data_IF_624918813117
#
_entry.id   IF_624918813117
#
_cell.length_a   1.000
_cell.length_b   1.000
_cell.length_c   1.000
_cell.angle_alpha   90.00
_cell.angle_beta   90.00
_cell.angle_gamma   90.00
#
_symmetry.space_group_name_H-M   'P 1'
#
loop_
_entity.id
_entity.type
_entity.pdbx_description
1 polymer ?
#
# COMPACT_ATOMS: atom_id res chain seq x y z
N UNK A 1 62.12 2.04 -28.01
CA UNK A 1 61.76 2.67 -29.81
C UNK A 1 60.96 2.15 -30.12
N UNK A 2 60.04 2.97 -30.48
CA UNK A 2 59.48 4.46 -30.67
C UNK A 2 58.11 4.75 -30.78
N UNK A 3 58.10 6.05 -29.99
CA UNK A 3 56.50 6.71 -30.17
C UNK A 3 55.65 7.50 -31.27
N UNK A 4 54.36 7.19 -30.89
CA UNK A 4 53.59 8.55 -31.74
C UNK A 4 52.44 8.09 -30.94
N UNK A 5 52.15 9.11 -30.44
CA UNK A 5 51.51 10.84 -30.47
C UNK A 5 50.72 11.16 -31.27
N UNK A 6 49.30 11.53 -31.10
CA UNK A 6 48.61 12.63 -32.05
C UNK A 6 47.90 13.48 -30.90
N UNK A 7 48.64 14.79 -30.89
CA UNK A 7 47.37 15.60 -30.96
C UNK A 7 46.12 15.89 -31.88
N UNK A 8 44.56 16.24 -31.30
CA UNK A 8 44.71 17.36 -30.78
C UNK A 8 43.91 18.36 -31.88
N UNK A 9 42.38 18.45 -31.91
CA UNK A 9 41.77 19.40 -32.09
C UNK A 9 40.54 20.00 -31.63
N UNK A 10 40.48 21.06 -30.95
CA UNK A 10 39.71 21.53 -30.42
C UNK A 10 38.73 22.49 -31.84
N UNK A 11 37.07 22.60 -31.70
CA UNK A 11 36.18 23.62 -32.28
C UNK A 11 35.27 24.46 -30.88
N UNK A 12 35.67 25.43 -30.88
CA UNK A 12 35.07 26.39 -30.18
C UNK A 12 33.71 27.48 -31.05
N UNK A 13 33.08 27.43 -30.11
CA UNK A 13 31.56 28.73 -29.98
C UNK A 13 30.70 28.46 -31.22
N UNK A 14 29.48 28.55 -30.43
CA UNK A 14 28.94 30.11 -30.22
C UNK A 14 27.33 29.55 -29.53
N UNK A 15 26.64 29.53 -28.68
CA UNK A 15 26.65 31.23 -27.99
C UNK A 15 25.03 31.58 -28.11
N UNK A 16 24.46 31.34 -27.22
CA UNK A 16 22.83 31.42 -27.06
C UNK A 16 22.09 31.49 -26.10
N UNK A 17 21.96 32.20 -25.28
CA UNK A 17 21.18 32.90 -24.17
C UNK A 17 19.87 33.36 -24.40
N UNK A 18 18.83 32.45 -23.96
CA UNK A 18 17.71 33.30 -23.65
C UNK A 18 17.24 33.20 -22.50
N UNK A 19 17.40 34.13 -21.57
CA UNK A 19 16.61 34.25 -20.52
C UNK A 19 14.63 34.19 -20.18
N UNK A 20 14.71 34.56 -19.13
CA UNK A 20 12.98 34.05 -19.00
C UNK A 20 11.72 34.77 -19.79
N UNK A 21 10.95 34.91 -20.06
CA UNK A 21 9.71 35.69 -20.30
C UNK A 21 8.89 35.80 -19.35
N UNK A 22 9.38 37.03 -18.66
CA UNK A 22 8.17 37.72 -17.78
C UNK A 22 6.75 37.85 -18.81
N UNK A 23 5.60 37.52 -18.21
CA UNK A 23 4.85 38.28 -19.13
C UNK A 23 3.49 39.24 -18.22
N UNK A 24 4.00 40.12 -17.72
CA UNK A 24 2.88 40.93 -17.31
C UNK A 24 1.80 41.23 -17.53
N UNK A 25 0.86 41.23 -17.04
CA UNK A 25 -0.45 42.54 -17.25
C UNK A 25 -1.32 42.15 -18.48
N UNK A 26 -3.05 41.53 -18.10
CA UNK A 26 -3.93 42.44 -18.85
C UNK A 26 -4.70 42.37 -17.93
N UNK A 27 -5.04 43.63 -17.24
CA UNK A 27 -6.39 44.19 -16.45
C UNK A 27 -7.09 44.41 -17.74
N UNK A 28 -8.61 43.80 -17.60
CA UNK A 28 -9.51 43.70 -18.10
C UNK A 28 -11.14 44.46 -17.42
N UNK A 29 -11.44 45.57 -17.63
CA UNK A 29 -12.70 46.40 -16.82
C UNK A 29 -13.71 45.49 -16.82
N UNK A 30 -14.54 45.03 -15.79
CA UNK A 30 -15.77 45.73 -16.09
C UNK A 30 -17.16 45.47 -17.06
N UNK A 31 -18.14 44.43 -16.36
CA UNK A 31 -19.29 45.05 -15.93
C UNK A 31 -20.37 44.63 -15.11
N UNK A 32 -20.05 46.15 -14.84
CA UNK A 32 -21.71 46.36 -13.68
C UNK A 32 -23.01 45.19 -14.43
N UNK A 33 -23.76 45.23 -13.21
CA UNK A 33 -25.02 45.08 -13.08
C UNK A 33 -25.59 45.24 -12.32
N UNK A 34 -26.60 46.50 -11.99
CA UNK A 34 -26.97 47.07 -11.13
C UNK A 34 -28.66 46.21 -10.60
N UNK A 35 -28.42 46.19 -9.47
CA UNK A 35 -29.65 45.30 -8.85
C UNK A 35 -30.20 47.14 -7.78
N UNK A 36 -31.08 47.61 -7.54
CA UNK A 36 -31.53 48.65 -6.98
C UNK A 36 -32.04 48.35 -5.83
N UNK A 37 -31.55 49.30 -4.58
CA UNK A 37 -31.79 49.24 -3.16
C UNK A 37 -33.14 49.80 -3.30
N UNK A 38 -33.84 49.13 -2.10
CA UNK A 38 -35.16 49.95 -1.56
C UNK A 38 -34.72 49.06 0.14
N UNK A 39 -34.58 50.83 0.56
CA UNK A 39 -34.91 50.54 2.39
C UNK A 39 -36.41 50.60 2.22
N UNK A 40 -36.60 50.17 3.35
CA UNK A 40 -38.24 50.45 4.73
C UNK A 40 -37.63 49.63 5.75
N UNK A 41 -37.43 49.89 6.70
CA UNK A 41 -37.85 49.95 8.58
C UNK A 41 -38.59 50.44 9.23
N UNK A 42 -38.89 50.22 10.47
CA UNK A 42 -40.50 49.20 10.82
C UNK A 42 -41.42 49.56 11.25
N UNK A 43 -42.12 48.62 11.97
CA UNK A 43 -42.50 49.26 13.22
C UNK A 43 -42.36 48.24 14.67
N UNK A 44 -42.27 48.56 15.76
CA UNK A 44 -41.82 48.25 16.88
C UNK A 44 -43.45 47.21 17.41
N UNK A 45 -43.13 46.21 18.13
CA UNK A 45 -43.86 45.83 19.54
C UNK A 45 -42.70 45.15 20.21
N UNK A 46 -42.75 44.98 21.39
CA UNK A 46 -42.31 44.53 22.85
C UNK A 46 -42.79 43.43 23.05
N UNK A 47 -41.41 42.48 23.58
CA UNK A 47 -41.28 42.14 24.49
C UNK A 47 -41.55 40.54 24.88
N UNK A 48 -40.89 39.40 25.12
CA UNK A 48 -40.83 38.85 26.31
C UNK A 48 -39.45 37.63 26.16
N UNK A 49 -39.05 37.59 27.27
CA UNK A 49 -38.40 36.32 28.13
C UNK A 49 -36.85 36.11 27.75
N UNK A 50 -35.89 36.33 28.38
CA UNK A 50 -34.64 35.64 29.18
C UNK A 50 -34.87 33.96 29.03
N UNK A 51 -34.80 33.58 28.37
CA UNK A 51 -33.36 32.39 28.65
C UNK A 51 -33.02 31.77 27.65
N UNK A 52 -31.14 32.66 27.06
CA UNK A 52 -30.19 32.04 26.02
C UNK A 52 -30.08 30.24 27.10
N UNK A 53 -30.46 29.23 26.63
CA UNK A 53 -29.42 28.44 27.04
C UNK A 53 -28.12 28.26 26.13
N UNK A 54 -27.24 27.88 26.99
CA UNK A 54 -25.92 27.63 25.91
C UNK A 54 -26.09 26.70 25.28
N UNK A 55 -26.24 26.66 24.22
CA UNK A 55 -26.37 25.70 23.25
C UNK A 55 -24.76 24.91 23.18
N UNK A 56 -24.88 23.84 24.14
CA UNK A 56 -23.86 22.90 23.39
C UNK A 56 -23.92 22.42 22.24
N UNK A 57 -22.61 23.58 21.35
CA UNK A 57 -22.44 22.80 20.05
C UNK A 57 -21.39 21.56 21.09
N UNK A 58 -21.27 20.16 20.88
CA UNK A 58 -20.61 19.34 20.93
C UNK A 58 -18.89 19.65 20.38
N UNK A 59 -18.01 19.90 20.96
CA UNK A 59 -17.11 20.50 20.44
C UNK A 59 -16.31 19.19 20.30
N UNK A 60 -16.39 18.34 19.03
CA UNK A 60 -16.17 16.75 18.99
C UNK A 60 -14.26 16.98 19.27
N UNK A 61 -13.18 16.63 19.96
CA UNK A 61 -12.44 16.37 19.49
C UNK A 61 -11.68 15.84 18.34
N UNK A 62 -11.09 16.36 17.87
CA UNK A 62 -10.79 15.41 16.79
C UNK A 62 -9.23 14.39 16.57
N UNK A 63 -9.68 13.56 17.25
CA UNK A 63 -8.59 12.61 17.40
C UNK A 63 -8.44 11.78 15.54
N UNK A 64 -7.53 11.05 15.67
CA UNK A 64 -7.39 10.28 14.23
C UNK A 64 -6.75 9.42 14.44
N UNK A 65 -6.91 7.82 14.05
CA UNK A 65 -6.36 6.59 13.80
C UNK A 65 -6.42 6.33 12.83
N UNK A 66 -5.35 6.21 12.22
CA UNK A 66 -4.43 5.76 10.76
C UNK A 66 -3.72 3.84 11.28
N UNK A 67 -4.59 3.31 10.81
CA UNK A 67 -4.46 1.56 10.87
C UNK A 67 -4.40 1.12 9.13
N UNK A 68 -3.34 0.16 9.51
CA UNK A 68 -2.93 -0.61 7.37
C UNK A 68 -2.32 -2.16 8.05
N UNK A 69 -1.95 -2.54 6.58
CA UNK A 69 -1.00 -3.59 7.44
C UNK A 69 0.55 -3.41 6.34
N UNK A 70 0.34 -2.20 5.40
CA UNK A 70 1.55 -1.42 5.02
C UNK A 70 2.00 0.05 5.51
N UNK A 71 2.92 -0.12 5.94
CA UNK A 71 3.77 1.78 6.28
C UNK A 71 3.47 2.67 5.53
N UNK A 72 3.76 2.15 4.06
CA UNK A 72 3.67 3.37 2.57
C UNK A 72 2.63 4.11 2.95
N UNK A 73 1.26 3.07 2.86
CA UNK A 73 0.25 3.64 2.96
C UNK A 73 -0.39 3.76 4.16
N UNK A 74 0.16 3.64 5.11
CA UNK A 74 -0.35 4.48 6.38
C UNK A 74 0.46 5.93 6.72
N UNK A 75 2.01 5.87 5.89
CA UNK A 75 2.43 6.88 5.82
C UNK A 75 1.86 8.11 4.54
N UNK A 76 1.39 7.67 3.52
CA UNK A 76 0.36 8.74 2.39
C UNK A 76 -0.23 9.11 3.17
N UNK A 77 -1.54 8.25 3.86
CA UNK A 77 -2.58 8.69 4.61
C UNK A 77 -2.30 9.60 5.48
N UNK A 78 -1.20 9.63 6.25
CA UNK A 78 -0.42 10.29 7.46
C UNK A 78 -0.37 11.59 6.96
N UNK A 79 0.50 11.43 5.49
CA UNK A 79 0.69 13.09 5.18
C UNK A 79 -0.12 14.22 4.36
N UNK A 80 -1.38 13.25 3.79
CA UNK A 80 -2.45 13.89 3.68
C UNK A 80 -3.39 14.79 4.34
N UNK A 81 -3.79 13.73 5.62
CA UNK A 81 -4.69 14.06 6.55
C UNK A 81 -3.35 15.01 7.61
N UNK A 82 -2.24 15.49 7.98
CA UNK A 82 -1.17 16.35 8.28
C UNK A 82 -1.36 17.48 7.66
N UNK A 83 -1.25 17.42 5.95
CA UNK A 83 -1.65 18.67 5.51
C UNK A 83 -2.80 19.18 5.11
N UNK A 84 -3.76 18.67 5.28
CA UNK A 84 -5.50 18.80 5.37
C UNK A 84 -5.55 19.48 6.80
N UNK A 85 -4.77 19.03 7.86
CA UNK A 85 -5.08 19.82 9.53
C UNK A 85 -4.32 21.45 9.76
N UNK A 86 -2.91 21.00 8.96
CA UNK A 86 -1.92 22.39 8.87
C UNK A 86 -2.44 23.17 8.24
N UNK A 87 -3.33 22.84 6.73
CA UNK A 87 -3.53 23.92 6.28
C UNK A 87 -2.41 24.99 5.83
N UNK A 88 -2.69 26.38 6.10
CA UNK A 88 -2.05 27.26 5.58
C UNK A 88 -1.35 27.60 7.18
N UNK A 89 -1.29 26.88 7.85
CA UNK A 89 -0.42 27.24 9.32
C UNK A 89 1.02 27.26 9.05
N UNK A 90 1.97 27.85 9.77
CA UNK A 90 3.32 27.99 9.84
C UNK A 90 3.51 25.86 10.43
N UNK A 91 4.02 24.90 9.58
CA UNK A 91 3.80 23.93 10.02
C UNK A 91 5.34 23.85 11.16
N UNK A 92 6.01 24.60 11.51
CA UNK A 92 6.79 24.55 12.23
C UNK A 92 7.04 25.11 13.53
N UNK A 93 5.65 25.51 13.82
CA UNK A 93 5.32 26.07 14.90
C UNK A 93 3.84 25.25 15.72
N UNK A 94 3.11 24.34 14.59
CA UNK A 94 1.58 23.49 15.16
C UNK A 94 2.11 21.97 15.01
N UNK A 95 3.00 21.71 14.44
CA UNK A 95 3.75 20.09 13.88
C UNK A 95 4.24 19.43 15.35
N UNK A 96 4.11 18.44 15.74
CA UNK A 96 5.14 17.87 16.16
C UNK A 96 4.70 16.02 15.89
N UNK A 97 5.97 15.70 16.16
CA UNK A 97 5.63 14.22 15.57
C UNK A 97 7.30 13.49 16.73
N UNK A 98 6.02 12.05 17.28
CA UNK A 98 6.59 11.14 17.83
C UNK A 98 6.82 9.93 17.23
N UNK A 99 8.14 9.16 17.04
CA UNK A 99 8.02 7.78 16.39
C UNK A 99 8.85 6.75 17.21
N UNK A 100 7.55 5.80 17.66
CA UNK A 100 7.82 5.27 18.95
C UNK A 100 9.09 3.97 18.35
N UNK A 101 8.92 3.38 16.93
CA UNK A 101 9.33 2.61 16.56
C UNK A 101 11.23 3.00 16.37
N UNK A 102 11.92 4.19 16.39
CA UNK A 102 13.30 4.46 16.52
C UNK A 102 13.46 4.91 18.19
N UNK A 103 12.25 5.06 19.12
CA UNK A 103 12.80 5.09 20.61
C UNK A 103 13.30 3.70 21.01
N UNK A 104 13.94 3.67 21.91
CA UNK A 104 14.88 2.24 22.60
C UNK A 104 13.79 1.89 23.97
N UNK A 105 13.33 0.86 23.75
CA UNK A 105 12.28 -0.03 24.76
C UNK A 105 12.14 0.61 25.95
N UNK A 106 13.37 0.86 26.81
CA UNK A 106 13.92 2.15 28.08
C UNK A 106 13.03 2.87 28.52
N UNK A 107 13.13 4.00 26.87
CA UNK A 107 13.17 5.20 26.92
C UNK A 107 11.39 5.29 26.50
N UNK A 108 10.87 4.81 25.98
CA UNK A 108 9.24 4.80 25.35
C UNK A 108 8.14 5.52 26.76
N UNK A 109 8.34 4.81 27.56
CA UNK A 109 7.53 5.45 28.71
C UNK A 109 7.21 7.20 28.91
N UNK A 110 9.00 7.48 28.61
CA UNK A 110 8.86 8.88 28.45
C UNK A 110 8.55 9.40 27.81
N UNK A 111 9.21 8.64 26.30
CA UNK A 111 7.92 9.41 24.53
C UNK A 111 6.62 9.18 24.86
N UNK A 112 5.92 8.49 25.73
CA UNK A 112 4.33 8.54 25.37
C UNK A 112 4.07 9.88 26.56
N UNK A 113 4.63 9.95 27.42
CA UNK A 113 4.65 11.02 28.26
C UNK A 113 4.98 12.67 27.66
N UNK A 114 5.91 12.34 26.85
CA UNK A 114 5.62 13.99 26.01
C UNK A 114 4.72 13.51 24.82
N UNK A 115 4.57 12.92 24.44
CA UNK A 115 3.20 13.07 23.12
C UNK A 115 2.27 13.65 24.01
N UNK A 116 1.96 12.97 25.45
CA UNK A 116 0.79 13.18 26.26
C UNK A 116 0.96 15.58 26.46
N UNK A 117 2.08 15.44 27.00
CA UNK A 117 2.18 16.65 27.30
C UNK A 117 1.82 17.40 26.52
N UNK A 118 2.41 16.62 25.11
CA UNK A 118 2.38 18.03 23.68
C UNK A 118 1.34 18.32 23.27
N UNK A 119 0.23 17.33 23.41
CA UNK A 119 -1.06 17.07 23.23
C UNK A 119 -2.22 17.72 24.23
N UNK A 120 -1.54 18.19 25.23
CA UNK A 120 -1.76 19.12 26.77
C UNK A 120 -1.63 20.54 26.20
N UNK A 121 -0.52 20.76 25.51
CA UNK A 121 0.17 21.92 25.78
C UNK A 121 -0.90 22.67 25.02
N UNK A 122 -1.42 24.24 25.11
CA UNK A 122 -1.84 24.93 24.51
C UNK A 122 -0.15 25.35 23.27
N UNK A 123 -0.86 25.81 22.12
CA UNK A 123 -0.26 26.86 21.39
C UNK A 123 -0.10 28.31 21.71
N UNK A 124 0.50 28.78 21.94
CA UNK A 124 1.10 30.31 21.90
C UNK A 124 0.98 31.44 20.91
N UNK A 125 1.06 30.57 19.79
CA UNK A 125 1.25 31.39 18.29
C UNK A 125 0.15 31.06 17.47
N UNK A 126 -0.62 29.62 17.79
CA UNK A 126 -1.82 29.30 17.11
C UNK A 126 -3.12 28.28 17.59
N UNK A 127 -4.10 28.92 17.08
CA UNK A 127 -5.48 28.41 17.77
C UNK A 127 -5.62 26.93 17.80
N UNK A 128 -4.45 26.09 17.68
CA UNK A 128 -4.94 24.50 17.29
C UNK A 128 -3.10 23.71 17.17
N UNK A 129 -3.20 23.01 17.76
CA UNK A 129 -2.04 21.83 17.48
C UNK A 129 -2.21 20.56 17.04
N UNK A 130 -1.23 20.03 15.33
CA UNK A 130 -1.05 19.06 15.18
C UNK A 130 -0.03 17.93 16.09
N UNK A 131 -0.28 17.04 16.64
CA UNK A 131 0.32 16.06 17.08
C UNK A 131 0.12 14.54 16.92
N UNK A 132 1.46 13.96 16.38
CA UNK A 132 1.62 12.78 15.65
C UNK A 132 2.56 11.43 15.93
N UNK A 133 1.61 10.86 16.82
CA UNK A 133 2.30 10.09 17.49
C UNK A 133 2.33 8.40 16.31
N UNK A 134 3.70 7.96 15.70
CA UNK A 134 3.45 6.97 15.03
C UNK A 134 4.27 5.65 15.54
N UNK A 135 3.60 4.26 15.39
CA UNK A 135 3.78 3.08 15.97
C UNK A 135 3.54 2.80 17.11
N UNK A 136 2.05 3.35 17.20
CA UNK A 136 1.17 2.72 18.88
C UNK A 136 1.32 1.16 18.74
N UNK A 137 1.36 0.58 18.03
CA UNK A 137 1.84 -0.21 18.46
C UNK A 137 2.91 -1.23 18.66
N UNK A 138 3.69 -0.42 18.68
CA UNK A 138 5.50 -1.03 19.40
C UNK A 138 5.08 -1.66 20.12
N UNK A 139 5.95 -3.28 20.41
CA UNK A 139 5.60 -3.57 21.81
C UNK A 139 7.41 -3.76 22.54
N UNK A 140 7.33 -3.33 24.03
CA UNK A 140 6.43 -2.83 24.64
C UNK A 140 6.43 -1.27 24.64
N UNK A 141 4.92 -1.17 24.85
CA UNK A 141 4.51 0.64 25.06
C UNK A 141 3.91 0.78 25.80
N UNK A 142 3.49 1.46 27.16
CA UNK A 142 2.53 2.03 28.41
C UNK A 142 1.90 2.86 27.77
N UNK A 143 0.93 2.48 27.11
CA UNK A 143 -0.99 3.04 26.47
C UNK A 143 -1.55 3.80 27.69
N UNK A 144 -1.46 3.87 28.76
CA UNK A 144 -2.29 4.07 29.97
C UNK A 144 -2.23 5.27 30.10
N UNK A 145 -1.23 6.01 29.74
CA UNK A 145 -1.07 7.49 30.15
C UNK A 145 -2.21 8.55 28.48
N UNK A 146 -2.07 7.54 27.39
CA UNK A 146 -2.84 8.11 26.45
C UNK A 146 -4.42 7.50 26.39
N UNK A 147 -4.59 6.24 26.77
CA UNK A 147 -5.87 6.23 27.39
C UNK A 147 -6.62 7.22 28.45
N UNK A 148 -6.13 7.60 29.77
CA UNK A 148 -6.30 8.48 30.25
C UNK A 148 -6.40 9.78 29.70
N UNK A 149 -5.34 10.34 28.90
CA UNK A 149 -5.77 11.60 27.63
C UNK A 149 -7.21 11.72 27.08
N UNK A 150 -7.31 10.25 26.54
CA UNK A 150 -8.46 10.21 25.65
C UNK A 150 -9.54 10.31 26.26
N UNK A 151 -9.79 10.14 27.99
CA UNK A 151 -10.85 10.79 28.14
C UNK A 151 -11.40 12.29 28.57
N UNK A 152 -10.34 13.36 28.41
CA UNK A 152 -10.67 14.63 28.06
C UNK A 152 -9.76 15.39 28.25
N UNK A 153 -9.93 15.04 26.01
CA UNK A 153 -8.55 15.22 25.61
C UNK A 153 -8.91 17.06 24.84
N UNK A 154 -7.44 17.49 24.80
CA UNK A 154 -7.77 18.63 24.64
C UNK A 154 -8.09 19.63 22.96
N UNK A 155 -8.69 20.75 23.65
CA UNK A 155 -10.03 20.95 22.67
C UNK A 155 -9.20 21.28 20.97
N UNK A 156 -8.24 22.31 21.65
CA UNK A 156 -7.59 22.63 20.59
C UNK A 156 -6.18 21.70 19.87
N UNK A 157 -6.24 20.40 20.46
CA UNK A 157 -5.08 19.71 19.75
C UNK A 157 -5.88 18.10 18.47
N UNK A 158 -5.18 17.92 17.51
CA UNK A 158 -5.08 17.17 16.70
C UNK A 158 -4.36 16.48 16.96
N UNK A 159 -5.08 14.93 17.16
CA UNK A 159 -4.16 13.79 17.84
C UNK A 159 -4.48 13.06 17.21
N UNK A 160 -2.97 12.57 15.76
CA UNK A 160 -3.01 11.43 14.91
C UNK A 160 -2.46 10.38 15.80
N UNK A 161 -2.94 9.58 15.25
CA UNK A 161 -2.03 7.88 15.76
C UNK A 161 -1.67 7.08 14.55
N UNK A 162 -0.57 6.64 14.44
CA UNK A 162 -0.22 5.15 13.59
C UNK A 162 0.18 3.75 13.75
N UNK A 163 -0.77 2.94 13.35
CA UNK A 163 -0.28 1.94 14.02
C UNK A 163 -0.36 0.97 12.89
N UNK A 164 0.65 0.01 12.04
CA UNK A 164 0.55 -1.39 11.70
C UNK A 164 0.29 -2.39 11.83
N UNK A 165 0.14 -2.64 13.11
CA UNK A 165 0.12 -3.90 13.68
C UNK A 165 -1.37 -3.62 14.56
N UNK A 166 -1.45 -4.73 16.01
CA UNK A 166 -2.48 -5.04 16.81
C UNK A 166 -2.21 -4.05 17.85
N UNK A 167 -3.14 -2.83 18.00
CA UNK A 167 -3.25 -1.52 19.03
C UNK A 167 -4.22 -2.58 20.44
N UNK A 168 -2.57 -2.06 21.72
CA UNK A 168 -4.00 -3.01 22.97
C UNK A 168 -5.51 -2.67 22.76
N UNK A 169 -6.16 -3.35 23.71
CA UNK A 169 -7.90 -3.44 23.74
C UNK A 169 -7.68 -2.28 24.15
N UNK A 170 -7.28 -1.76 25.51
CA UNK A 170 -8.05 -0.77 26.28
C UNK A 170 -7.49 0.91 25.24
N UNK A 171 -6.98 0.92 24.73
CA UNK A 171 -6.73 1.91 24.05
C UNK A 171 -7.64 2.16 22.62
N UNK A 172 -8.02 0.87 22.50
CA UNK A 172 -9.04 0.48 20.68
C UNK A 172 -10.51 1.21 21.84
N UNK A 173 -10.48 0.47 22.59
CA UNK A 173 -12.02 0.98 23.46
C UNK A 173 -11.97 2.63 23.95
N UNK A 174 -10.88 2.83 24.20
CA UNK A 174 -10.45 5.02 24.09
C UNK A 174 -10.91 5.56 23.53
N UNK A 175 -10.37 4.87 22.58
CA UNK A 175 -10.39 5.91 21.21
C UNK A 175 -11.82 5.83 20.19
N UNK A 176 -12.29 4.55 20.67
CA UNK A 176 -13.72 4.44 20.25
C UNK A 176 -14.78 5.52 21.01
N UNK A 177 -15.06 5.44 22.43
CA UNK A 177 -15.32 6.54 23.07
C UNK A 177 -15.81 7.60 22.77
N UNK A 178 -14.38 8.21 22.45
CA UNK A 178 -13.88 9.20 22.07
C UNK A 178 -14.57 10.16 21.04
N UNK A 179 -14.87 9.18 19.98
CA UNK A 179 -15.50 9.63 18.90
C UNK A 179 -14.14 10.17 17.84
N UNK A 180 -13.15 8.90 18.08
CA UNK A 180 -11.88 8.94 17.15
C UNK A 180 -12.02 8.66 15.67
N UNK A 181 -11.59 9.80 14.56
CA UNK A 181 -12.19 9.16 13.18
C UNK A 181 -11.29 8.21 12.34
N UNK A 182 -11.50 7.29 12.02
CA UNK A 182 -10.92 6.01 11.71
C UNK A 182 -10.47 5.80 10.68
N UNK A 183 -9.05 5.58 10.05
CA UNK A 183 -8.54 5.39 8.53
C UNK A 183 -8.55 3.74 8.57
N UNK A 184 -8.50 3.40 7.77
CA UNK A 184 -8.08 1.84 7.59
C UNK A 184 -7.94 1.67 6.24
N UNK A 185 -6.29 1.92 5.64
CA UNK A 185 -5.57 2.06 4.92
C UNK A 185 -5.23 0.45 4.29
N UNK A 186 -5.63 -0.55 4.70
CA UNK A 186 -5.28 -2.11 4.11
C UNK A 186 -6.43 -2.44 2.99
N UNK A 187 -5.83 -2.84 2.39
CA UNK A 187 -6.42 -3.09 0.32
C UNK A 187 -7.27 -4.65 0.85
N UNK A 188 -8.30 -4.52 0.49
CA UNK A 188 -9.37 -5.39 0.51
C UNK A 188 -8.28 -6.95 0.04
N UNK A 189 -8.58 -7.97 0.93
CA UNK A 189 -7.73 -9.23 0.52
C UNK A 189 -9.11 -9.76 -1.08
N UNK A 190 -10.17 -9.54 -1.54
CA UNK A 190 -11.01 -10.48 -2.10
C UNK A 190 -10.60 -9.38 -3.59
N UNK A 191 -10.38 -10.19 -4.66
CA UNK A 191 -10.27 -9.36 -6.00
C UNK A 191 -11.50 -8.29 -6.50
N UNK A 192 -12.43 -8.98 -5.81
CA UNK A 192 -13.81 -7.61 -6.08
C UNK A 192 -13.75 -6.29 -5.57
N UNK A 193 -13.54 -6.61 -4.28
CA UNK A 193 -13.90 -5.88 -2.86
C UNK A 193 -12.45 -5.00 -3.65
N UNK A 194 -11.26 -5.15 -3.86
CA UNK A 194 -10.05 -4.64 -4.53
C UNK A 194 -10.22 -3.52 -5.40
N UNK A 195 -10.73 -4.25 -6.27
CA UNK A 195 -11.07 -3.05 -7.37
C UNK A 195 -11.56 -2.28 -7.14
N UNK A 196 -13.26 -1.90 -6.44
CA UNK A 196 -14.03 -1.63 -5.85
C UNK A 196 -12.98 0.12 -5.06
N UNK A 197 -12.48 -0.62 -4.03
CA UNK A 197 -11.52 -0.22 -3.06
C UNK A 197 -10.56 0.77 -4.63
N UNK A 198 -10.04 0.42 -4.98
CA UNK A 198 -8.94 0.95 -5.79
C UNK A 198 -9.93 2.77 -6.53
N UNK A 199 -11.46 2.36 -7.01
CA UNK A 199 -12.19 3.08 -7.47
C UNK A 199 -12.09 4.04 -7.26
N UNK A 200 -12.66 4.06 -5.30
CA UNK A 200 -12.60 4.53 -4.50
C UNK A 200 -11.66 5.75 -4.35
N UNK A 201 -10.55 5.35 -3.99
CA UNK A 201 -8.91 6.54 -3.89
C UNK A 201 -8.75 6.80 -6.00
N UNK A 202 -9.42 6.40 -7.08
CA UNK A 202 -9.28 7.33 -8.10
C UNK A 202 -10.17 8.16 -7.86
N UNK A 203 -11.63 7.77 -7.36
CA UNK A 203 -12.61 9.24 -7.18
C UNK A 203 -12.28 10.56 -6.02
N UNK A 204 -11.55 9.43 -5.28
CA UNK A 204 -10.85 10.29 -3.82
C UNK A 204 -9.56 11.52 -4.98
N UNK A 205 -8.94 11.22 -5.02
CA UNK A 205 -8.39 11.42 -6.28
C UNK A 205 -8.38 12.73 -7.33
N UNK A 206 -9.76 12.66 -7.05
CA UNK A 206 -10.54 13.83 -8.03
C UNK A 206 -10.40 12.86 -9.49
N UNK A 207 -10.21 11.39 -9.99
CA UNK A 207 -9.70 10.93 -11.47
C UNK A 207 -11.24 10.36 -11.87
N UNK A 208 -11.21 10.52 -12.95
CA UNK A 208 -12.37 9.53 -13.51
C UNK A 208 -11.69 8.56 -14.35
N UNK A 209 -11.76 6.80 -13.97
CA UNK A 209 -10.78 5.92 -15.23
C UNK A 209 -12.23 5.01 -15.48
N UNK A 210 -12.36 4.53 -16.88
CA UNK A 210 -13.12 3.06 -17.50
C UNK A 210 -12.66 2.11 -16.31
N UNK A 211 -13.45 1.15 -16.29
CA UNK A 211 -13.75 -0.03 -16.19
C UNK A 211 -12.53 -0.81 -16.56
N UNK A 212 -11.65 -0.70 -17.83
CA UNK A 212 -10.77 -1.23 -18.05
C UNK A 212 -9.56 -1.05 -17.59
N UNK A 213 -9.51 0.10 -17.62
CA UNK A 213 -7.94 0.65 -17.53
C UNK A 213 -7.93 0.51 -15.29
N UNK A 214 -8.89 0.36 -14.72
CA UNK A 214 -9.13 0.08 -13.44
C UNK A 214 -8.37 -1.31 -13.22
N UNK A 215 -9.31 -2.48 -14.02
CA UNK A 215 -8.12 -3.75 -14.00
C UNK A 215 -7.12 -3.99 -14.46
N UNK A 216 -6.98 -3.11 -15.32
CA UNK A 216 -5.70 -3.70 -15.83
C UNK A 216 -4.39 -2.82 -14.84
N UNK A 217 -4.72 -1.48 -14.11
CA UNK A 217 -4.05 -1.02 -12.75
C UNK A 217 -4.41 -1.73 -11.90
N UNK A 218 -5.20 -2.82 -11.19
CA UNK A 218 -5.43 -3.20 -10.19
C UNK A 218 -4.66 -4.79 -10.54
N UNK A 219 -4.28 -5.51 -11.71
CA UNK A 219 -3.58 -6.70 -12.55
C UNK A 219 -2.08 -6.01 -12.28
N UNK A 220 -1.87 -4.58 -12.65
CA UNK A 220 -1.11 -4.21 -12.48
C UNK A 220 0.10 -3.69 -10.91
N UNK A 221 -0.59 -3.58 -10.12
CA UNK A 221 -0.40 -3.38 -9.07
C UNK A 221 -0.05 -4.35 -8.36
N UNK A 222 -0.91 -5.55 -8.65
CA UNK A 222 -1.11 -6.96 -7.65
C UNK A 222 -1.00 -6.74 -6.35
N UNK A 223 -0.20 -7.00 -5.88
CA UNK A 223 -0.27 -7.04 -4.19
C UNK A 223 0.39 -5.72 -3.75
N UNK A 224 1.36 -4.99 -4.69
CA UNK A 224 2.10 -3.46 -4.11
C UNK A 224 1.09 -2.25 -4.13
N UNK A 225 -0.04 -2.11 -3.55
CA UNK A 225 -1.44 -1.54 -3.50
C UNK A 225 -0.72 0.04 -3.06
N UNK A 226 0.75 -0.10 -2.21
CA UNK A 226 1.46 1.02 -1.87
C UNK A 226 1.67 1.89 -2.98
N UNK A 227 1.84 1.55 -4.91
CA UNK A 227 2.25 2.51 -5.45
C UNK A 227 1.07 2.94 -5.86
N UNK A 228 -0.33 2.68 -5.57
CA UNK A 228 -1.30 3.47 -5.94
C UNK A 228 -1.44 5.07 -5.76
N UNK A 229 -1.23 5.44 -4.70
CA UNK A 229 -1.18 6.92 -4.31
C UNK A 229 -0.02 7.77 -5.32
N UNK A 230 0.98 7.00 -5.46
CA UNK A 230 1.99 7.91 -6.72
C UNK A 230 1.50 8.10 -7.61
N UNK A 231 1.17 6.70 -8.50
CA UNK A 231 0.50 6.67 -9.58
C UNK A 231 -1.18 7.66 -9.69
N UNK A 232 -1.16 7.71 -8.68
CA UNK A 232 -3.06 8.75 -8.89
C UNK A 232 -2.18 10.33 -8.66
N UNK A 233 -1.60 10.67 -8.26
CA UNK A 233 -0.53 11.58 -8.05
C UNK A 233 -0.36 11.94 -9.74
N UNK A 234 0.45 11.26 -10.09
CA UNK A 234 1.26 11.41 -11.46
C UNK A 234 0.27 11.56 -12.55
N UNK A 235 -0.83 10.67 -12.62
CA UNK A 235 -2.45 10.89 -13.28
C UNK A 235 -2.82 12.48 -13.08
N UNK A 236 -3.28 12.67 -11.93
CA UNK A 236 -3.98 14.00 -11.41
C UNK A 236 -3.33 15.14 -12.37
N UNK A 237 -1.42 14.98 -12.08
CA UNK A 237 -1.23 16.12 -12.48
C UNK A 237 -1.01 16.49 -13.53
N UNK A 238 -0.90 15.28 -14.93
CA UNK A 238 -1.02 14.92 -15.92
C UNK A 238 -2.35 15.99 -16.76
N UNK A 239 -3.38 14.78 -15.94
CA UNK A 239 -4.37 14.76 -17.14
C UNK A 239 -5.85 15.63 -16.15
N UNK A 240 -5.25 16.27 -15.67
CA UNK A 240 -6.35 16.92 -14.47
C UNK A 240 -7.89 15.88 -14.28
N UNK A 241 -8.87 16.73 -13.32
CA UNK A 241 -9.97 15.86 -12.95
C UNK A 241 -11.05 15.62 -13.68
N UNK A 242 -10.86 16.26 -15.09
CA UNK A 242 -11.88 16.17 -16.11
C UNK A 242 -12.51 15.42 -17.22
N UNK A 243 -11.19 14.55 -17.27
CA UNK A 243 -11.22 13.53 -18.22
C UNK A 243 -11.68 12.33 -17.64
N UNK A 244 -12.22 11.54 -18.44
CA UNK A 244 -12.02 9.77 -18.26
C UNK A 244 -11.24 9.20 -18.75
N UNK A 245 -10.25 8.71 -17.62
CA UNK A 245 -8.73 8.05 -18.26
C UNK A 245 -9.38 6.71 -18.80
N UNK A 246 -8.93 6.16 -19.96
CA UNK A 246 -8.52 4.96 -20.58
C UNK A 246 -7.33 4.11 -20.47
N UNK A 247 -7.20 2.83 -21.57
CA UNK A 247 -6.16 1.61 -20.77
C UNK A 247 -5.13 2.68 -21.34
N UNK A 248 -5.57 3.57 -22.71
CA UNK A 248 -4.32 4.26 -23.77
C UNK A 248 -4.06 5.27 -22.88
N UNK A 249 -4.35 5.66 -21.85
CA UNK A 249 -4.15 6.73 -20.97
C UNK A 249 -2.96 6.65 -19.84
N UNK A 250 -3.48 5.07 -18.96
CA UNK A 250 -2.53 5.21 -18.28
C UNK A 250 -1.65 3.72 -18.40
N UNK A 251 -1.57 3.01 -19.26
CA UNK A 251 -0.47 2.33 -19.75
C UNK A 251 0.99 2.68 -19.85
N UNK A 252 1.17 4.35 -20.38
CA UNK A 252 1.99 5.06 -20.29
C UNK A 252 2.70 4.84 -19.03
N UNK A 253 1.87 5.40 -18.36
CA UNK A 253 2.31 5.53 -16.49
C UNK A 253 2.66 4.21 -15.27
N UNK A 254 1.96 3.22 -16.52
CA UNK A 254 2.11 1.71 -15.52
C UNK A 254 3.98 1.07 -16.44
N UNK A 255 4.45 1.58 -15.09
CA UNK A 255 6.01 1.10 -15.38
C UNK A 255 5.82 -0.67 -14.80
N UNK A 256 7.33 -1.27 -14.19
CA UNK A 256 7.25 -2.55 -14.09
C UNK A 256 5.86 -2.68 -13.26
N UNK A 257 5.38 -3.79 -13.59
CA UNK A 257 4.41 -4.33 -12.75
C UNK A 257 4.44 -4.76 -11.04
N UNK A 258 3.90 -4.67 -10.17
CA UNK A 258 3.79 -5.25 -8.73
C UNK A 258 4.23 -6.40 -8.51
N UNK A 259 4.93 -6.96 -7.56
CA UNK A 259 4.70 -8.45 -7.40
C UNK A 259 3.66 -9.13 -6.61
N UNK A 260 3.88 -10.36 -6.63
CA UNK A 260 2.40 -11.19 -7.02
C UNK A 260 2.73 -11.99 -5.57
N UNK A 261 1.68 -12.99 -5.18
CA UNK A 261 2.05 -13.86 -4.36
C UNK A 261 2.95 -15.36 -4.43
N UNK A 262 3.75 -15.83 -3.50
CA UNK A 262 4.75 -16.75 -3.72
C UNK A 262 3.79 -18.42 -3.82
N UNK A 263 2.42 -18.33 -3.32
CA UNK A 263 1.75 -19.06 -4.09
C UNK A 263 1.08 -19.08 -5.51
N UNK A 264 1.10 -18.09 -5.78
CA UNK A 264 0.42 -17.83 -7.37
C UNK A 264 1.64 -18.84 -8.40
N UNK A 265 2.85 -18.63 -8.12
CA UNK A 265 3.95 -18.97 -8.84
C UNK A 265 4.06 -20.72 -8.63
N UNK A 266 3.86 -21.15 -7.40
CA UNK A 266 3.28 -22.59 -7.06
C UNK A 266 2.33 -23.41 -7.55
N UNK A 267 1.01 -22.43 -7.61
CA UNK A 267 0.06 -23.17 -8.25
C UNK A 267 -0.15 -22.98 -9.82
N UNK A 268 1.13 -22.09 -10.46
CA UNK A 268 1.38 -22.29 -12.09
C UNK A 268 1.83 -23.21 -12.39
N UNK A 269 3.04 -23.78 -11.35
CA UNK A 269 3.88 -24.84 -11.79
C UNK A 269 3.28 -25.84 -11.17
N UNK A 270 2.15 -25.96 -10.44
CA UNK A 270 1.90 -27.51 -10.14
C UNK A 270 0.33 -27.48 -11.12
N UNK A 271 -0.04 -26.54 -11.96
CA UNK A 271 -1.07 -27.10 -12.64
C UNK A 271 -0.17 -27.13 -14.13
N UNK A 272 0.91 -27.14 -14.42
CA UNK A 272 1.52 -27.40 -15.73
C UNK A 272 1.80 -26.03 -16.37
N UNK A 273 1.42 -25.06 -15.91
CA UNK A 273 1.51 -23.64 -16.90
C UNK A 273 2.67 -23.17 -16.83
N UNK A 274 3.79 -23.34 -17.31
CA UNK A 274 4.84 -23.03 -17.64
C UNK A 274 4.82 -21.50 -17.77
N UNK A 275 4.24 -21.68 -19.36
CA UNK A 275 4.00 -20.03 -19.23
C UNK A 275 3.61 -18.71 -18.69
N UNK A 276 2.62 -19.25 -17.26
CA UNK A 276 2.44 -18.89 -16.21
C UNK A 276 3.31 -18.76 -15.68
N UNK A 277 3.75 -19.67 -14.86
CA UNK A 277 4.74 -19.66 -13.62
C UNK A 277 6.05 -18.75 -14.30
N UNK A 278 6.96 -18.95 -15.63
CA UNK A 278 7.52 -17.99 -15.90
C UNK A 278 7.30 -16.51 -15.60
N UNK A 279 6.10 -16.05 -16.18
CA UNK A 279 5.48 -14.93 -15.57
C UNK A 279 5.72 -14.38 -14.15
N UNK A 280 4.97 -15.44 -13.33
CA UNK A 280 4.74 -15.19 -12.05
C UNK A 280 6.20 -15.44 -11.34
N UNK A 281 7.35 -15.94 -11.81
CA UNK A 281 8.76 -15.62 -11.38
C UNK A 281 9.38 -14.70 -11.66
N UNK A 282 9.05 -14.13 -13.13
CA UNK A 282 9.65 -12.57 -13.49
C UNK A 282 8.85 -11.60 -13.01
N UNK A 283 8.19 -11.54 -12.27
CA UNK A 283 6.66 -10.55 -11.44
C UNK A 283 7.54 -10.62 -9.67
N UNK A 284 7.73 -11.71 -9.41
CA UNK A 284 8.69 -11.99 -7.92
C UNK A 284 10.00 -11.58 -8.33
N UNK A 285 10.92 -11.46 -8.99
CA UNK A 285 11.87 -11.05 -9.14
C UNK A 285 12.58 -9.94 -9.83
N UNK A 286 11.43 -9.03 -10.48
CA UNK A 286 11.50 -7.93 -10.95
C UNK A 286 11.03 -6.26 -9.98
N UNK A 287 10.34 -7.04 -9.18
CA UNK A 287 9.87 -6.48 -8.44
C UNK A 287 10.46 -5.72 -7.27
N UNK A 288 11.96 -6.47 -7.18
CA UNK A 288 13.08 -6.05 -6.24
C UNK A 288 12.90 -6.79 -4.87
N UNK A 289 11.55 -7.26 -4.53
CA UNK A 289 10.68 -8.05 -3.20
C UNK A 289 11.29 -9.33 -2.95
N UNK A 290 11.60 -10.18 -3.53
CA UNK A 290 12.28 -11.60 -3.62
C UNK A 290 13.67 -11.58 -4.26
N UNK A 291 14.23 -11.78 -3.12
CA UNK A 291 15.77 -12.15 -3.61
C UNK A 291 15.62 -13.54 -4.36
N UNK A 292 16.85 -13.62 -5.35
CA UNK A 292 16.52 -15.47 -5.92
C UNK A 292 16.91 -16.67 -5.05
N UNK A 293 17.49 -16.57 -4.12
CA UNK A 293 17.71 -17.68 -3.35
C UNK A 293 16.30 -17.50 -2.37
N UNK A 294 15.41 -16.67 -1.79
CA UNK A 294 14.12 -16.56 -0.97
C UNK A 294 13.01 -17.59 -2.25
N UNK A 295 13.10 -17.27 -3.22
CA UNK A 295 12.17 -18.22 -4.53
C UNK A 295 12.60 -19.18 -4.68
N UNK A 296 13.89 -19.51 -4.19
CA UNK A 296 14.67 -21.16 -4.14
C UNK A 296 14.20 -22.02 -3.13
N UNK A 297 14.20 -20.97 -1.76
CA UNK A 297 13.36 -21.19 -0.54
C UNK A 297 12.07 -21.58 -0.24
N UNK A 298 11.35 -20.91 -1.22
CA UNK A 298 10.12 -21.05 -1.42
C UNK A 298 9.52 -22.80 -1.85
N UNK A 299 10.39 -22.83 -3.19
CA UNK A 299 9.91 -23.90 -4.16
C UNK A 299 10.39 -24.79 -3.23
N UNK A 300 11.89 -25.21 -2.70
CA UNK A 300 12.23 -26.23 -1.88
C UNK A 300 11.07 -26.09 -0.19
N UNK A 301 10.26 -25.76 0.31
CA UNK A 301 9.40 -25.38 1.29
C UNK A 301 8.38 -26.42 0.22
N UNK A 302 8.03 -25.64 -0.77
CA UNK A 302 6.66 -26.31 -1.01
C UNK A 302 7.11 -27.96 -1.23
N UNK A 303 7.92 -27.74 -2.34
CA UNK A 303 8.01 -29.51 -2.43
C UNK A 303 8.91 -30.49 -1.44
N UNK A 304 9.09 -30.16 0.05
CA UNK A 304 9.92 -30.59 1.32
C UNK A 304 8.30 -31.11 1.81
N UNK A 305 6.95 -30.33 1.78
CA UNK A 305 5.70 -30.19 2.50
C UNK A 305 5.43 -31.76 1.26
N UNK A 306 4.91 -31.69 -0.04
CA UNK A 306 5.10 -32.80 -0.69
C UNK A 306 5.59 -34.09 -0.46
N UNK A 307 7.07 -33.63 -0.44
CA UNK A 307 7.99 -35.26 -0.20
C UNK A 307 7.36 -36.18 1.08
N UNK A 308 6.96 -34.95 2.45
CA UNK A 308 6.70 -35.03 3.85
C UNK A 308 5.45 -36.50 3.78
N UNK A 309 4.71 -36.06 2.44
CA UNK A 309 3.29 -36.76 2.66
C UNK A 309 3.49 -37.99 1.33
N UNK A 310 4.73 -38.10 0.77
CA UNK A 310 4.92 -39.50 -0.34
C UNK A 310 5.26 -40.48 1.08
N UNK A 311 4.49 -41.61 0.89
CA UNK A 311 4.70 -42.52 1.82
C UNK A 311 3.93 -42.60 2.97
N UNK A 312 3.42 -41.76 3.94
CA UNK A 312 3.05 -40.85 4.63
C UNK A 312 2.18 -42.10 5.51
N UNK A 313 0.88 -42.59 4.53
CA UNK A 313 0.11 -43.27 4.43
C UNK A 313 -1.31 -42.20 4.95
N UNK A 314 -1.03 -40.83 4.69
CA UNK A 314 -1.90 -39.83 5.07
C UNK A 314 -3.44 -40.15 3.93
N UNK A 315 -4.61 -40.08 4.52
CA UNK A 315 -5.36 -40.12 3.91
C UNK A 315 -6.52 -38.99 3.62
N UNK A 316 -6.64 -37.82 4.42
CA UNK A 316 -7.41 -37.00 4.49
C UNK A 316 -6.28 -35.63 4.98
N UNK A 317 -6.73 -34.51 5.23
CA UNK A 317 -6.49 -33.14 5.51
C UNK A 317 -5.60 -32.64 6.48
N UNK A 318 -6.14 -33.78 7.60
CA UNK A 318 -5.73 -33.45 8.91
C UNK A 318 -4.48 -34.05 9.39
N UNK A 319 -4.74 -35.17 8.76
CA UNK A 319 -3.55 -36.48 9.05
C UNK A 319 -2.18 -35.56 8.43
N UNK A 320 -2.54 -35.04 7.12
CA UNK A 320 -1.56 -34.48 6.16
C UNK A 320 -0.80 -33.38 7.00
N UNK A 321 -1.96 -32.13 7.75
CA UNK A 321 -1.07 -31.05 8.42
C UNK A 321 -0.20 -31.70 9.63
N UNK A 322 -0.29 -32.68 9.86
CA UNK A 322 0.20 -32.97 11.05
C UNK A 322 2.15 -33.59 10.20
N UNK A 323 2.14 -33.86 9.36
CA UNK A 323 2.91 -34.31 8.30
C UNK A 323 4.19 -33.06 7.74
N UNK A 324 3.14 -31.97 7.57
CA UNK A 324 3.17 -30.65 6.81
C UNK A 324 3.76 -29.61 7.72
N UNK A 325 3.15 -30.21 8.87
CA UNK A 325 3.73 -28.74 10.15
C UNK A 325 2.75 -27.74 9.86
N UNK A 326 1.43 -27.68 9.31
CA UNK A 326 0.46 -26.66 9.23
C UNK A 326 -0.92 -26.75 9.66
N UNK A 327 -1.40 -25.46 10.30
CA UNK A 327 -2.73 -25.26 10.88
C UNK A 327 -3.65 -25.24 9.96
N UNK A 328 -3.82 -25.86 8.59
CA UNK A 328 -4.71 -24.55 7.89
C UNK A 328 -5.13 -25.99 6.89
N UNK A 329 -6.41 -26.19 7.59
CA UNK A 329 -7.07 -27.43 6.17
C UNK A 329 -6.91 -27.30 4.59
N UNK A 330 -6.72 -25.96 4.39
CA UNK A 330 -6.89 -25.63 3.27
C UNK A 330 -5.36 -26.46 2.46
N UNK A 331 -4.31 -25.89 3.53
CA UNK A 331 -2.90 -26.32 3.02
C UNK A 331 -2.58 -27.91 3.28
N UNK A 332 -3.22 -28.96 4.13
CA UNK A 332 -3.14 -30.03 4.29
C UNK A 332 -4.26 -30.99 3.09
N UNK A 333 -4.95 -30.31 2.27
CA UNK A 333 -5.84 -30.71 1.07
C UNK A 333 -4.98 -30.76 0.10
N UNK A 334 -4.84 -29.18 -0.18
CA UNK A 334 -3.72 -28.90 -1.45
C UNK A 334 -2.37 -30.02 -1.40
N UNK A 335 -1.58 -29.79 -0.59
CA UNK A 335 -0.33 -30.52 -0.51
C UNK A 335 -0.63 -32.32 -0.35
N UNK A 336 -2.10 -32.54 -0.11
CA UNK A 336 -1.97 -34.04 -0.47
C UNK A 336 -2.79 -34.10 -1.65
N UNK A 337 -3.50 -33.52 -2.22
CA UNK A 337 -3.31 -33.86 -3.61
C UNK A 337 -2.31 -33.24 -4.15
N UNK A 338 -1.61 -32.73 -4.26
CA UNK A 338 -0.15 -32.74 -4.70
C UNK A 338 0.42 -33.78 -4.96
N UNK A 339 0.88 -34.05 -3.54
CA UNK A 339 2.30 -35.61 -3.74
C UNK A 339 1.32 -36.42 -4.10
N UNK A 340 0.44 -36.86 -4.01
CA UNK A 340 -0.51 -38.01 -4.97
C UNK A 340 -0.35 -37.47 -6.70
N UNK A 341 -0.23 -36.40 -6.98
CA UNK A 341 -0.36 -35.89 -8.60
C UNK A 341 1.03 -36.05 -8.97
N UNK A 342 2.05 -35.82 -8.22
CA UNK A 342 3.17 -36.02 -8.43
C UNK A 342 3.85 -37.38 -8.47
N UNK A 343 3.24 -38.13 -7.05
CA UNK A 343 3.58 -39.70 -6.65
C UNK A 343 5.57 -39.76 -6.34
N UNK A 344 5.87 -40.87 -5.96
CA UNK A 344 7.39 -40.92 -5.31
C UNK A 344 8.17 -40.51 -6.37
N UNK A 345 8.32 -41.06 -7.52
CA UNK A 345 9.50 -40.81 -8.88
C UNK A 345 9.49 -38.92 -9.35
N UNK A 346 8.62 -38.57 -8.99
CA UNK A 346 8.54 -36.65 -9.66
C UNK A 346 8.47 -35.78 -8.42
N UNK A 347 8.51 -36.50 -7.18
CA UNK A 347 9.18 -36.09 -5.93
C UNK A 347 10.23 -36.03 -5.94
N UNK A 348 10.93 -37.46 -5.95
CA UNK A 348 12.53 -37.41 -6.40
C UNK A 348 12.75 -36.25 -7.19
N UNK A 349 12.38 -36.38 -8.61
CA UNK A 349 12.82 -35.70 -9.56
C UNK A 349 12.39 -33.75 -9.17
N UNK A 350 11.33 -33.64 -8.75
CA UNK A 350 11.70 -32.12 -8.09
C UNK A 350 12.86 -31.85 -6.84
N UNK A 351 12.88 -32.82 -6.36
CA UNK A 351 13.98 -32.27 -5.44
C UNK A 351 15.34 -32.22 -5.81
N UNK A 352 15.76 -33.30 -6.91
CA UNK A 352 16.68 -33.03 -7.37
C UNK A 352 17.14 -32.45 -7.94
N UNK A 353 15.63 -31.42 -8.69
CA UNK A 353 16.13 -30.11 -9.63
C UNK A 353 16.31 -29.02 -8.80
N UNK A 354 15.83 -29.21 -7.21
CA UNK A 354 15.87 -28.27 -6.78
C UNK A 354 17.50 -27.93 -6.04
N UNK A 355 18.12 -29.72 -5.97
CA UNK A 355 19.55 -29.46 -5.39
C UNK A 355 20.21 -28.88 -6.35
N UNK A 356 20.22 -29.40 -7.57
CA UNK A 356 20.96 -28.56 -8.94
C UNK A 356 20.67 -27.36 -8.95
N UNK A 357 19.42 -26.76 -8.85
CA UNK A 357 19.71 -25.52 -9.01
C UNK A 357 20.02 -24.71 -7.60
N UNK A 358 20.29 -25.08 -6.40
CA UNK A 358 20.97 -24.65 -5.32
C UNK A 358 22.55 -24.20 -5.46
N UNK A 359 22.96 -25.60 -6.38
CA UNK A 359 24.32 -25.91 -6.76
C UNK A 359 25.00 -24.66 -7.56
N UNK A 360 24.19 -24.50 -8.76
CA UNK A 360 24.28 -23.59 -9.93
C UNK A 360 23.95 -22.20 -9.59
N UNK A 361 23.08 -22.02 -8.41
CA UNK A 361 23.12 -20.01 -7.53
C UNK A 361 24.54 -19.66 -7.12
N UNK A 362 24.76 -21.16 -6.39
CA UNK A 362 26.13 -20.75 -5.04
C UNK A 362 27.57 -21.18 -6.34
N UNK A 363 26.88 -20.74 -7.33
CA UNK A 363 28.38 -20.65 -8.53
C UNK A 363 28.94 -22.14 -9.53
N UNK A 364 28.37 -22.96 -9.04
CA UNK A 364 28.82 -24.04 -9.92
C UNK A 364 28.97 -23.83 -11.89
N UNK A 365 28.10 -23.19 -11.99
CA UNK A 365 27.89 -22.61 -13.57
C UNK A 365 28.55 -21.36 -13.97
N UNK A 366 28.67 -20.54 -12.92
CA UNK A 366 28.59 -19.36 -13.20
C UNK A 366 27.32 -18.26 -14.31
N UNK A 367 26.38 -19.12 -14.43
CA UNK A 367 24.75 -18.93 -14.70
C UNK A 367 24.31 -17.44 -13.81
N UNK A 368 23.89 -16.82 -14.55
CA UNK A 368 23.27 -15.74 -13.30
C UNK A 368 22.14 -16.29 -13.15
N UNK A 369 21.64 -15.89 -11.61
CA UNK A 369 20.31 -16.80 -10.49
C UNK A 369 19.32 -16.47 -11.23
N UNK A 370 18.64 -15.49 -12.12
CA UNK A 370 17.94 -15.76 -12.70
C UNK A 370 17.58 -16.34 -13.62
N UNK A 371 18.25 -16.65 -14.45
CA UNK A 371 18.25 -17.66 -15.55
C UNK A 371 18.16 -18.83 -14.81
N UNK A 372 18.75 -19.79 -14.07
CA UNK A 372 18.67 -20.75 -13.01
C UNK A 372 17.36 -20.81 -12.49
N UNK A 373 16.57 -19.67 -12.19
CA UNK A 373 15.75 -20.17 -11.62
C UNK A 373 14.67 -20.52 -12.54
N UNK A 374 14.46 -19.52 -14.29
CA UNK A 374 13.67 -19.90 -14.64
C UNK A 374 13.58 -21.28 -15.54
N UNK A 375 14.94 -21.97 -15.39
CA UNK A 375 15.02 -23.02 -16.34
C UNK A 375 14.61 -24.02 -15.22
N UNK A 376 14.94 -23.54 -13.86
CA UNK A 376 14.30 -24.81 -12.72
C UNK A 376 12.65 -24.36 -12.55
N UNK A 377 11.93 -23.53 -13.10
CA UNK A 377 10.47 -23.28 -13.03
C UNK A 377 9.82 -24.31 -14.34
N UNK A 378 10.49 -23.80 -15.22
CA UNK A 378 10.24 -24.47 -16.45
C UNK A 378 10.65 -26.12 -16.51
N UNK A 379 11.21 -26.97 -15.54
CA UNK A 379 11.54 -27.79 -15.68
C UNK A 379 10.49 -28.72 -14.77
N UNK A 380 10.22 -27.72 -13.50
CA UNK A 380 9.28 -28.54 -12.15
C UNK A 380 7.52 -28.49 -12.45
N UNK A 381 7.28 -27.33 -13.62
CA UNK A 381 6.18 -27.21 -13.93
C UNK A 381 5.81 -28.45 -15.61
N UNK A 382 6.75 -29.35 -15.88
CA UNK A 382 6.51 -30.32 -16.71
C UNK A 382 6.68 -31.38 -16.06
N UNK A 383 7.03 -31.62 -14.88
CA UNK A 383 6.40 -32.64 -14.07
C UNK A 383 5.36 -33.38 -13.96
N UNK A 384 4.15 -32.24 -13.88
CA UNK A 384 2.63 -32.32 -14.33
C UNK A 384 2.13 -31.76 -15.74
N UNK A 385 0.96 -32.34 -16.04
CA UNK A 385 0.49 -32.10 -17.27
C UNK A 385 -0.26 -31.01 -17.08
N UNK A 386 -0.19 -30.37 -17.88
CA UNK A 386 -0.97 -29.51 -17.90
C UNK A 386 -2.66 -29.34 -17.36
N UNK A 387 -3.23 -29.01 -16.46
CA UNK A 387 -4.52 -28.94 -16.29
C UNK A 387 -5.28 -28.23 -17.73
N UNK A 388 -6.46 -28.89 -18.21
CA UNK A 388 -7.15 -27.84 -19.86
C UNK A 388 -7.36 -26.41 -18.59
N UNK A 389 -6.67 -25.50 -19.64
CA UNK A 389 -7.47 -24.02 -18.58
C UNK A 389 -9.21 -24.19 -19.08
N UNK A 390 -9.83 -24.19 -18.07
CA UNK A 390 -11.10 -23.95 -17.89
C UNK A 390 -11.33 -22.83 -18.41
N UNK A 391 -11.66 -22.17 -19.70
CA UNK A 391 -11.80 -20.98 -20.35
C UNK A 391 -13.00 -20.14 -19.71
N UNK A 392 -12.58 -18.64 -19.20
CA UNK A 392 -13.58 -17.91 -18.79
C UNK A 392 -14.83 -18.04 -20.23
N UNK A 393 -15.58 -18.09 -19.58
CA UNK A 393 -16.88 -17.88 -20.08
C UNK A 393 -16.73 -16.73 -21.25
N UNK A 394 -16.76 -16.27 -22.14
CA UNK A 394 -16.34 -15.65 -23.18
C UNK A 394 -18.33 -15.46 -23.18
N UNK A 395 -18.66 -14.50 -22.39
CA UNK A 395 -19.43 -13.51 -22.06
C UNK A 395 -20.12 -13.37 -23.68
N UNK A 396 -20.74 -13.67 -24.18
CA UNK A 396 -21.47 -13.61 -25.83
C UNK A 396 -21.79 -12.18 -25.78
N UNK A 397 -21.68 -11.10 -26.17
CA UNK A 397 -22.25 -9.98 -26.13
C UNK A 397 -23.43 -10.02 -27.28
N UNK A 398 -24.54 -10.39 -26.97
CA UNK A 398 -25.77 -10.69 -27.34
C UNK A 398 -25.76 -8.81 -27.88
N UNK A 399 -25.68 -8.53 -28.90
CA UNK A 399 -26.30 -7.25 -29.95
C UNK A 399 -27.57 -7.70 -29.71
N UNK A 400 -29.02 -6.80 -28.82
CA UNK A 400 -29.71 -6.19 -29.35
C UNK A 400 -30.38 -4.78 -29.60
#
# INVERSE_FOLDING_TARGET
MRRARHRGRALRVVGGGVGPAHVAARLGQSHRVAVDHRLCDPPHRRGSSLRGSPSCEAVSVPAYLITGDDERLISAQLTDLVDQLVGDADRASVYESYDFAEVQADDRDAAVAQVVNAAQTQSLFADFRVVVARHIDTTPLNTDPLVVYLRAPAEQCHLVLTAGGRIPKALNDALKKSGTTMFETTPPSKRRELVEWYKTKFVEAGLKIDAVALEEVAEWLGQDSARLPGLLEVLASTYGTKQRLTYDDVSPFLGDAGHVQPWDLTDAIDGGDTANALFMLRRMLGSGEFHPFQILSVLHNHYTKAMRLDGSGATNAVEAMQFIGSRSDFQGRKYLELSRSLGSKKTFDAVQLLARADRNMRGATGLDNELVLEVLVARLSRLLPARASRKPARKTTSKR
#
